data_IF_718654026574
#
_entry.id   IF_718654026574
#
_cell.length_a   1.000
_cell.length_b   1.000
_cell.length_c   1.000
_cell.angle_alpha   90.00
_cell.angle_beta   90.00
_cell.angle_gamma   90.00
#
_symmetry.space_group_name_H-M   'P 1'
#
loop_
_entity.id
_entity.type
_entity.pdbx_description
1 polymer ?
#
# COMPACT_ATOMS: atom_id res chain seq x y z
N UNK A 1 -28.21 4.54 -0.72
CA UNK A 1 -27.70 3.03 -0.90
C UNK A 1 -26.20 2.57 0.09
N UNK A 2 -26.39 1.83 0.77
CA UNK A 2 -25.19 1.05 0.70
C UNK A 2 -24.53 0.32 -0.13
N UNK A 3 -23.25 0.62 -1.20
CA UNK A 3 -22.97 -0.89 -1.18
C UNK A 3 -22.79 -2.04 -0.93
N UNK A 4 -23.45 -3.44 -1.25
CA UNK A 4 -23.49 -4.64 -0.65
C UNK A 4 -21.71 -4.51 -0.60
N UNK A 5 -21.95 -4.94 0.72
CA UNK A 5 -20.62 -5.56 1.36
C UNK A 5 -20.38 -7.01 0.38
N UNK A 6 -18.72 -6.92 -0.44
CA UNK A 6 -19.05 -8.26 -1.02
C UNK A 6 -18.01 -9.21 0.08
N UNK A 7 -18.55 -10.29 0.56
CA UNK A 7 -18.31 -12.31 0.86
C UNK A 7 -17.60 -11.44 2.46
N UNK A 8 -18.12 -12.22 3.11
CA UNK A 8 -18.17 -12.72 4.79
C UNK A 8 -16.25 -12.62 4.79
N UNK A 9 -15.34 -11.88 5.23
CA UNK A 9 -14.07 -11.84 5.87
C UNK A 9 -14.21 -13.09 6.94
N UNK A 10 -13.23 -14.45 5.89
CA UNK A 10 -12.97 -15.22 6.84
C UNK A 10 -12.13 -15.13 8.35
N UNK A 11 -12.57 -15.24 9.52
CA UNK A 11 -12.28 -15.09 10.80
C UNK A 11 -10.46 -14.99 10.75
N UNK A 12 -9.35 -13.90 11.12
CA UNK A 12 -8.14 -13.83 11.28
C UNK A 12 -7.51 -15.53 11.48
N UNK A 13 -8.20 -16.29 12.40
CA UNK A 13 -7.45 -17.70 12.10
C UNK A 13 -7.41 -18.88 11.32
N UNK A 14 -7.87 -18.55 9.96
CA UNK A 14 -7.96 -19.26 8.64
C UNK A 14 -7.05 -18.53 7.26
N UNK A 15 -6.85 -17.30 7.69
CA UNK A 15 -5.88 -17.16 6.24
C UNK A 15 -4.12 -17.13 6.57
N UNK A 16 -3.73 -17.38 5.74
CA UNK A 16 -2.21 -18.09 5.65
C UNK A 16 -1.62 -16.94 5.56
N UNK A 17 -0.63 -17.01 6.83
CA UNK A 17 0.36 -15.88 7.46
C UNK A 17 1.10 -15.92 5.74
N UNK A 18 1.93 -13.83 5.43
CA UNK A 18 2.45 -13.76 4.53
C UNK A 18 3.69 -13.03 5.16
N UNK A 19 3.65 -12.09 5.94
CA UNK A 19 4.33 -11.87 6.58
C UNK A 19 4.46 -11.44 8.25
N UNK A 20 5.40 -11.31 8.79
CA UNK A 20 5.64 -11.35 10.60
C UNK A 20 6.88 -9.89 10.79
N UNK A 21 6.68 -9.49 11.52
CA UNK A 21 7.73 -8.49 12.21
C UNK A 21 7.54 -8.96 13.65
N UNK A 22 8.56 -9.40 14.41
CA UNK A 22 8.50 -9.66 15.83
C UNK A 22 10.07 -9.30 16.39
N UNK A 23 9.66 -8.21 17.19
CA UNK A 23 10.18 -7.44 18.41
C UNK A 23 10.95 -6.28 17.31
N UNK A 24 10.27 -5.85 16.31
CA UNK A 24 11.22 -4.85 15.61
C UNK A 24 11.43 -3.71 16.31
N UNK A 25 12.55 -3.21 16.19
CA UNK A 25 13.69 -1.81 16.27
C UNK A 25 14.24 -1.02 15.93
N UNK A 26 14.07 0.19 15.75
CA UNK A 26 14.75 1.34 14.53
C UNK A 26 15.31 2.08 15.35
N UNK A 27 16.53 2.50 15.57
CA UNK A 27 17.11 3.68 15.73
C UNK A 27 18.00 4.47 15.11
N UNK A 28 17.57 5.36 14.67
CA UNK A 28 18.41 6.57 14.01
C UNK A 28 19.12 6.96 14.59
N UNK A 29 20.38 6.90 14.06
CA UNK A 29 22.07 7.84 14.58
C UNK A 29 22.43 7.20 16.08
N UNK A 30 21.91 6.18 16.48
CA UNK A 30 22.20 5.74 18.54
C UNK A 30 21.19 6.83 19.14
N UNK A 31 20.34 7.19 18.64
CA UNK A 31 19.74 8.74 19.75
C UNK A 31 18.34 8.82 19.38
N UNK A 32 17.53 8.47 18.19
CA UNK A 32 16.62 9.01 18.11
C UNK A 32 15.85 7.07 17.89
N UNK A 33 14.96 6.84 18.94
CA UNK A 33 14.39 5.49 18.61
C UNK A 33 12.90 6.11 17.47
N UNK A 34 12.72 5.31 16.24
CA UNK A 34 11.51 5.58 15.89
C UNK A 34 10.53 4.30 15.84
N UNK A 35 11.01 3.25 16.17
CA UNK A 35 10.17 2.11 16.47
C UNK A 35 10.60 1.05 18.00
N UNK A 36 9.68 0.36 18.51
CA UNK A 36 10.38 -0.35 19.54
C UNK A 36 9.26 -1.29 19.76
N UNK A 37 10.02 -2.60 19.74
CA UNK A 37 9.29 -3.88 20.04
C UNK A 37 8.05 -4.01 19.34
N UNK A 38 8.24 -3.44 17.67
CA UNK A 38 7.22 -3.67 17.19
C UNK A 38 6.61 -4.97 16.52
N UNK A 39 5.61 -5.32 16.92
CA UNK A 39 5.02 -6.98 16.76
C UNK A 39 4.01 -7.00 15.74
N UNK A 40 3.93 -7.32 14.40
CA UNK A 40 2.68 -7.80 13.72
C UNK A 40 2.55 -8.97 12.74
N UNK A 41 1.64 -8.93 12.59
CA UNK A 41 1.34 -10.46 11.68
C UNK A 41 0.74 -10.16 10.71
N UNK A 42 0.99 -10.15 9.39
CA UNK A 42 -0.15 -10.14 8.10
C UNK A 42 -0.12 -11.41 7.75
N UNK A 43 -1.50 -11.23 7.25
CA UNK A 43 -2.21 -12.39 6.81
C UNK A 43 -2.45 -12.25 5.02
N UNK A 44 -2.31 -13.36 4.29
CA UNK A 44 -2.73 -12.89 2.94
C UNK A 44 -4.51 -12.51 2.86
N UNK A 45 -4.46 -11.25 1.81
CA UNK A 45 -5.50 -11.03 1.64
C UNK A 45 -6.28 -10.07 2.53
N UNK A 46 -5.12 -9.68 3.99
CA UNK A 46 -5.53 -8.96 4.58
C UNK A 46 -5.75 -7.28 3.90
N UNK A 47 -6.65 -6.06 4.73
CA UNK A 47 -6.11 -5.15 4.25
C UNK A 47 -6.23 -4.64 5.62
N UNK A 48 -4.94 -4.01 5.92
CA UNK A 48 -4.79 -3.33 7.30
C UNK A 48 -4.02 -2.04 7.70
N UNK A 49 -4.94 -1.30 8.46
CA UNK A 49 -4.53 0.31 8.30
C UNK A 49 -3.73 0.30 9.34
N UNK A 50 -2.66 1.25 9.29
CA UNK A 50 -1.74 1.25 10.56
C UNK A 50 -2.03 2.58 10.50
N UNK A 51 -2.50 3.02 11.61
CA UNK A 51 -2.82 4.48 12.26
C UNK A 51 -2.44 5.11 13.51
N UNK A 52 -1.96 6.16 13.23
CA UNK A 52 -1.42 6.82 13.96
C UNK A 52 -0.95 8.54 14.25
N UNK A 53 -0.42 9.23 15.23
CA UNK A 53 -0.38 10.72 14.87
C UNK A 53 0.33 10.91 14.13
N UNK A 54 0.97 12.16 13.15
CA UNK A 54 2.37 12.32 12.49
C UNK A 54 3.71 11.91 13.41
N UNK A 55 4.23 11.08 12.91
CA UNK A 55 5.98 11.34 13.79
C UNK A 55 5.68 9.48 14.47
N UNK A 56 4.69 8.80 14.68
CA UNK A 56 4.87 7.62 15.24
C UNK A 56 5.34 6.83 14.84
N UNK A 57 6.32 6.83 13.36
CA UNK A 57 6.72 5.75 12.80
C UNK A 57 6.04 4.60 11.90
N UNK A 58 4.91 5.05 11.53
CA UNK A 58 4.01 4.31 10.30
C UNK A 58 5.02 4.25 8.60
N UNK A 59 5.62 5.27 8.92
CA UNK A 59 6.55 5.55 7.01
C UNK A 59 7.86 4.81 7.66
N UNK A 60 8.07 4.33 8.68
CA UNK A 60 9.68 3.92 9.12
C UNK A 60 8.85 2.06 8.69
N UNK A 61 8.00 1.92 9.45
CA UNK A 61 7.62 0.41 9.72
C UNK A 61 7.49 -0.38 8.13
N UNK A 62 6.64 1.10 7.17
CA UNK A 62 6.92 0.84 5.89
C UNK A 62 8.32 0.18 4.98
N UNK A 63 9.04 1.40 5.36
CA UNK A 63 10.51 1.57 4.44
C UNK A 63 10.81 0.02 5.01
N UNK A 64 10.75 -0.72 6.02
CA UNK A 64 11.78 -1.80 7.09
C UNK A 64 10.96 -2.94 6.42
N UNK A 65 9.39 -2.80 5.94
CA UNK A 65 8.73 -4.00 5.02
C UNK A 65 9.04 -3.93 3.50
N UNK A 66 9.36 -2.66 3.45
CA UNK A 66 9.81 -2.53 2.08
C UNK A 66 11.60 -3.20 1.85
N UNK A 67 11.91 -3.05 3.19
CA UNK A 67 13.34 -3.51 2.83
C UNK A 67 14.61 -2.67 1.97
N UNK A 68 13.72 -0.83 2.24
CA UNK A 68 14.38 -0.30 2.00
C UNK A 68 15.60 0.21 3.06
N UNK A 69 15.44 -0.32 4.58
CA UNK A 69 16.08 0.23 5.86
C UNK A 69 16.08 -1.64 6.50
N UNK A 70 16.57 -1.88 7.02
CA UNK A 70 17.28 -3.56 7.76
C UNK A 70 16.77 -2.73 9.34
N UNK A 71 16.24 -3.19 10.28
CA UNK A 71 15.64 -3.20 11.96
C UNK A 71 17.17 -3.44 12.35
N UNK A 72 16.96 -2.40 13.51
CA UNK A 72 17.78 -2.24 14.11
C UNK A 72 18.46 -3.17 15.74
N UNK A 73 17.32 -4.11 15.43
CA UNK A 73 17.11 -5.38 16.10
C UNK A 73 15.71 -6.11 15.68
N UNK A 74 15.30 -7.34 16.38
CA UNK A 74 14.27 -8.33 15.70
C UNK A 74 14.39 -8.77 14.08
N UNK A 75 13.13 -9.10 14.07
CA UNK A 75 13.25 -9.51 12.52
C UNK A 75 12.01 -9.45 11.53
N UNK A 76 11.90 -9.11 10.55
CA UNK A 76 10.93 -9.02 9.22
C UNK A 76 11.26 -10.24 8.74
N UNK A 77 9.88 -11.36 8.94
CA UNK A 77 9.88 -12.70 7.74
C UNK A 77 8.65 -12.78 7.19
N UNK A 78 9.17 -13.12 5.76
CA UNK A 78 8.25 -13.45 4.62
C UNK A 78 8.16 -14.69 5.05
N UNK A 79 6.53 -15.00 4.63
CA UNK A 79 6.65 -16.83 4.50
C UNK A 79 6.87 -17.15 3.07
N UNK A 80 7.42 -18.16 2.61
CA UNK A 80 7.93 -18.60 1.03
C UNK A 80 8.98 -17.48 0.75
N UNK A 81 9.42 -16.53 1.41
CA UNK A 81 10.98 -15.57 0.59
C UNK A 81 9.61 -14.61 0.19
N UNK A 82 10.87 -13.60 -0.28
CA UNK A 82 10.36 -12.00 -1.24
C UNK A 82 11.34 -12.54 -2.37
N UNK A 83 9.99 -12.81 -3.56
CA UNK A 83 10.53 -12.22 -4.87
C UNK A 83 10.37 -11.29 -5.54
N UNK A 84 11.09 -10.77 -6.65
CA UNK A 84 10.97 -9.80 -7.37
C UNK A 84 9.47 -9.45 -7.77
N UNK A 85 9.41 -8.44 -7.62
CA UNK A 85 7.74 -7.53 -8.27
C UNK A 85 6.83 -8.30 -7.32
N UNK A 86 7.05 -8.82 -5.86
CA UNK A 86 5.90 -9.42 -4.57
C UNK A 86 5.18 -8.55 -4.14
N UNK A 87 6.31 -6.67 -3.86
CA UNK A 87 5.70 -5.51 -3.52
C UNK A 87 5.58 -4.64 -4.54
N UNK A 88 4.49 -4.07 -4.37
CA UNK A 88 3.87 -2.86 -4.76
C UNK A 88 4.17 -1.60 -3.31
N UNK A 89 4.35 -0.49 -4.07
CA UNK A 89 4.89 0.49 -3.26
C UNK A 89 3.95 1.93 -3.58
N UNK A 90 3.35 2.61 -3.05
CA UNK A 90 2.63 4.14 -2.99
C UNK A 90 2.70 4.78 -2.38
N UNK A 91 3.45 5.89 -2.72
CA UNK A 91 3.67 7.06 -2.00
C UNK A 91 2.64 8.16 -1.46
N UNK A 92 2.99 8.78 -0.82
CA UNK A 92 2.01 10.08 -0.58
C UNK A 92 1.59 10.79 -1.92
N UNK A 93 2.93 11.35 -2.44
CA UNK A 93 2.89 11.83 -3.64
C UNK A 93 3.05 10.59 -4.79
N UNK A 94 2.93 11.40 -5.81
CA UNK A 94 2.44 9.67 -6.94
C UNK A 94 3.43 9.09 -7.62
N UNK A 95 4.83 10.05 -7.34
CA UNK A 95 6.28 9.70 -7.78
C UNK A 95 6.61 9.21 -9.58
N UNK A 96 5.58 10.09 -10.45
CA UNK A 96 5.61 9.77 -11.70
C UNK A 96 6.79 10.59 -12.54
N UNK A 97 7.16 9.75 -13.27
CA UNK A 97 7.92 10.11 -14.14
C UNK A 97 7.66 11.17 -14.95
N UNK A 98 7.33 12.70 -15.10
CA UNK A 98 6.91 13.60 -15.74
C UNK A 98 7.45 13.68 -17.19
N UNK A 99 8.79 12.91 -17.67
CA UNK A 99 8.66 12.66 -18.74
C UNK A 99 8.66 11.36 -19.70
N UNK A 100 7.58 11.00 -19.12
CA UNK A 100 6.64 9.31 -19.65
C UNK A 100 5.30 9.63 -19.53
N UNK A 101 4.60 8.89 -20.44
CA UNK A 101 3.16 8.52 -20.29
C UNK A 101 2.66 8.37 -19.26
N UNK A 102 1.58 7.83 -19.60
CA UNK A 102 0.74 7.13 -18.14
C UNK A 102 1.25 5.98 -18.12
N UNK A 103 0.80 4.90 -19.71
CA UNK A 103 1.51 3.42 -19.66
C UNK A 103 3.37 3.99 -19.52
N UNK A 104 3.93 4.50 -19.44
CA UNK A 104 5.01 4.17 -19.45
C UNK A 104 5.98 4.44 -18.03
N UNK A 105 4.39 5.30 -17.30
CA UNK A 105 4.91 4.95 -15.70
C UNK A 105 4.20 3.89 -15.41
N UNK A 106 3.46 3.15 -15.87
CA UNK A 106 2.71 1.86 -15.64
C UNK A 106 3.97 1.04 -15.66
N UNK A 107 4.45 0.66 -16.31
CA UNK A 107 5.40 -0.10 -17.31
C UNK A 107 6.67 0.08 -16.49
N UNK A 108 7.20 0.56 -15.46
CA UNK A 108 8.33 0.82 -14.68
C UNK A 108 8.38 -0.28 -14.23
N UNK A 109 7.85 -0.93 -13.58
CA UNK A 109 8.27 -2.36 -12.62
C UNK A 109 8.59 -3.18 -13.50
N UNK A 110 7.91 -3.40 -14.87
CA UNK A 110 8.32 -4.84 -15.97
C UNK A 110 10.00 -4.23 -16.45
N UNK A 111 10.13 -2.81 -17.15
CA UNK A 111 10.93 -2.67 -17.29
C UNK A 111 12.06 -2.74 -16.42
N UNK A 112 12.27 -2.69 -15.36
CA UNK A 112 13.38 -2.94 -14.03
C UNK A 112 13.36 -4.28 -13.91
N UNK A 113 12.57 -5.05 -14.20
CA UNK A 113 12.77 -6.39 -14.86
C UNK A 113 12.80 -7.57 -15.43
N UNK A 114 13.42 -6.38 -16.80
CA UNK A 114 14.23 -6.71 -18.15
C UNK A 114 12.95 -6.81 -19.29
N UNK A 115 11.71 -6.71 -18.62
CA UNK A 115 10.81 -7.77 -19.65
C UNK A 115 10.58 -6.32 -20.52
N UNK A 116 10.38 -6.33 -22.04
CA UNK A 116 9.99 -5.95 -22.90
C UNK A 116 8.23 -5.99 -23.37
N UNK A 117 8.33 -3.89 -23.31
CA UNK A 117 6.41 -3.65 -23.19
C UNK A 117 5.74 -4.23 -23.88
N UNK A 118 5.88 -5.12 -25.18
CA UNK A 118 5.01 -5.64 -26.28
C UNK A 118 5.01 -7.37 -25.05
N UNK A 119 5.82 -8.13 -24.28
CA UNK A 119 5.08 -8.69 -23.74
C UNK A 119 4.56 -8.65 -22.09
N UNK A 120 4.27 -7.49 -22.06
CA UNK A 120 3.53 -6.92 -20.87
C UNK A 120 2.61 -5.76 -21.49
N UNK A 121 1.90 -5.69 -22.23
CA UNK A 121 1.27 -3.74 -22.82
C UNK A 121 -0.32 -5.17 -22.67
N UNK A 122 -0.26 -6.38 -22.66
CA UNK A 122 -2.08 -6.27 -21.96
C UNK A 122 -2.24 -6.81 -20.07
N UNK A 123 -1.34 -6.32 -19.61
CA UNK A 123 -1.02 -6.27 -18.30
C UNK A 123 -1.23 -4.70 -17.73
N UNK A 124 -0.30 -4.09 -18.65
CA UNK A 124 -0.56 -2.38 -18.92
C UNK A 124 -1.88 -1.60 -18.88
N UNK A 125 -2.48 -2.43 -20.00
CA UNK A 125 -4.01 -2.19 -20.58
C UNK A 125 -5.08 -2.60 -19.16
N UNK A 126 -4.66 -3.72 -18.87
CA UNK A 126 -5.45 -4.15 -17.97
C UNK A 126 -5.48 -3.16 -16.18
N UNK A 127 -4.12 -3.12 -15.94
CA UNK A 127 -4.10 -2.26 -14.70
C UNK A 127 -4.74 -1.02 -14.67
N UNK A 128 -4.29 -0.37 -15.81
CA UNK A 128 -5.14 1.11 -16.55
C UNK A 128 -7.05 1.11 -16.34
N UNK A 129 -7.31 0.04 -16.85
CA UNK A 129 -8.45 -0.31 -16.81
C UNK A 129 -8.88 -0.39 -15.52
N UNK A 130 -8.59 -1.33 -14.51
CA UNK A 130 -8.77 -0.98 -12.89
C UNK A 130 -8.62 0.02 -11.99
N UNK A 131 -8.14 0.88 -12.65
CA UNK A 131 -8.14 2.66 -12.26
C UNK A 131 -8.96 3.82 -13.04
N UNK A 132 -9.71 3.19 -14.18
CA UNK A 132 -10.43 3.99 -14.80
C UNK A 132 -9.53 4.97 -15.94
N UNK A 133 -8.37 4.20 -16.32
CA UNK A 133 -7.56 5.44 -16.84
C UNK A 133 -7.13 5.03 -18.60
N UNK A 134 -7.98 3.93 -18.73
CA UNK A 134 -7.48 3.46 -20.24
C UNK A 134 -7.59 4.53 -21.38
N UNK A 135 -8.39 5.52 -21.27
CA UNK A 135 -8.72 6.57 -22.42
C UNK A 135 -7.62 7.86 -22.00
N UNK A 136 -6.48 7.46 -21.20
CA UNK A 136 -4.96 8.46 -20.64
C UNK A 136 -3.86 7.69 -21.06
N UNK A 137 -4.14 6.50 -22.01
CA UNK A 137 -2.78 5.75 -21.74
C UNK A 137 -1.57 6.66 -22.31
N UNK A 138 -1.71 7.60 -23.20
CA UNK A 138 -0.69 8.51 -24.38
C UNK A 138 -0.30 9.69 -23.59
N UNK A 139 -1.45 10.10 -22.29
CA UNK A 139 -1.53 11.45 -21.68
C UNK A 139 0.61 11.65 -20.88
N UNK A 140 0.89 12.40 -20.50
CA UNK A 140 1.70 12.78 -19.72
C UNK A 140 1.35 12.95 -18.19
N UNK A 141 1.60 13.22 -17.27
CA UNK A 141 1.53 13.70 -15.32
C UNK A 141 0.90 15.18 -15.97
N UNK A 142 1.26 15.89 -16.32
CA UNK A 142 1.44 17.44 -16.67
C UNK A 142 -0.25 17.43 -16.62
N UNK A 143 -0.95 16.39 -17.63
CA UNK A 143 -2.42 16.36 -18.48
C UNK A 143 -3.38 15.89 -17.16
N UNK A 144 -2.83 15.61 -15.91
CA UNK A 144 -3.72 14.80 -15.07
C UNK A 144 -4.00 15.52 -13.85
N UNK A 145 -5.16 15.56 -13.30
CA UNK A 145 -5.48 15.91 -12.22
C UNK A 145 -4.52 14.89 -10.94
N UNK A 146 -4.47 15.74 -9.68
CA UNK A 146 -3.83 14.95 -8.68
C UNK A 146 -4.73 14.09 -8.03
N UNK A 147 -5.93 13.07 -8.31
CA UNK A 147 -6.23 11.97 -8.40
C UNK A 147 -6.06 10.97 -9.16
N UNK A 148 -6.16 11.46 -10.40
CA UNK A 148 -5.75 10.70 -11.35
C UNK A 148 -4.36 10.42 -11.69
N UNK A 149 -3.31 11.18 -10.91
CA UNK A 149 -1.79 10.98 -11.03
C UNK A 149 -1.62 9.71 -10.00
N UNK A 150 -2.16 9.85 -8.66
CA UNK A 150 -2.61 8.91 -8.11
C UNK A 150 -3.21 7.51 -8.04
N UNK A 151 -3.95 7.58 -9.34
CA UNK A 151 -4.63 6.28 -9.78
C UNK A 151 -3.43 5.36 -10.71
N UNK A 152 -2.86 6.64 -11.55
CA UNK A 152 -1.89 5.26 -11.86
C UNK A 152 -0.53 5.33 -10.94
N UNK A 153 -0.70 5.34 -9.87
CA UNK A 153 0.59 5.37 -9.16
C UNK A 153 -0.22 4.28 -8.14
N UNK A 154 -0.98 4.18 -8.38
CA UNK A 154 -1.76 2.96 -7.66
C UNK A 154 -1.48 1.83 -8.91
N UNK A 155 -1.67 2.10 -9.89
CA UNK A 155 -1.71 1.07 -11.20
C UNK A 155 -0.32 0.65 -11.49
N UNK A 156 0.58 1.21 -11.33
CA UNK A 156 1.84 0.97 -11.33
C UNK A 156 2.37 0.45 -10.09
N UNK A 157 1.55 0.32 -8.82
CA UNK A 157 1.86 -0.62 -7.77
C UNK A 157 1.56 -2.10 -8.06
N UNK A 158 0.35 -2.02 -8.96
CA UNK A 158 -0.17 -3.29 -9.02
C UNK A 158 0.00 -4.19 -10.40
N UNK A 159 0.23 -3.41 -11.12
CA UNK A 159 0.55 -4.32 -12.75
C UNK A 159 1.53 -5.02 -12.71
N UNK A 160 2.70 -5.52 -11.46
CA UNK A 160 3.33 -6.98 -11.33
C UNK A 160 2.67 -8.21 -10.51
N UNK A 161 1.30 -7.67 -10.41
CA UNK A 161 0.54 -8.58 -9.18
C UNK A 161 0.64 -9.02 -8.01
N UNK A 162 1.36 -7.87 -7.32
CA UNK A 162 2.17 -8.15 -5.87
C UNK A 162 1.34 -8.85 -4.68
N UNK A 163 2.16 -9.58 -4.43
CA UNK A 163 1.83 -10.28 -2.96
C UNK A 163 1.28 -9.26 -2.03
N UNK A 164 2.20 -8.49 -1.77
CA UNK A 164 1.86 -7.22 -0.65
C UNK A 164 1.69 -5.71 -1.66
N UNK A 165 0.85 -4.57 -1.21
CA UNK A 165 0.78 -3.51 -1.30
C UNK A 165 1.20 -2.89 -0.17
N UNK A 166 1.84 -1.75 -0.55
CA UNK A 166 2.11 -0.89 0.73
C UNK A 166 2.00 0.80 0.61
N UNK A 167 0.82 1.36 1.19
CA UNK A 167 0.58 2.82 0.61
C UNK A 167 0.71 3.24 1.97
N UNK A 168 1.52 4.62 1.75
CA UNK A 168 2.49 5.63 2.74
C UNK A 168 1.03 7.16 2.26
N UNK A 169 0.35 7.03 3.29
CA UNK A 169 -0.65 8.47 3.16
C UNK A 169 -1.46 8.71 1.90
N UNK A 170 -1.65 7.68 1.07
CA UNK A 170 -1.74 8.01 -0.45
C UNK A 170 -2.52 9.43 -1.19
N UNK A 171 -3.90 9.83 0.19
CA UNK A 171 -4.68 10.26 -0.38
C UNK A 171 -4.13 11.90 0.74
N UNK A 172 -3.33 12.24 1.70
CA UNK A 172 -3.44 12.93 2.13
C UNK A 172 -2.78 14.16 1.74
N UNK A 173 -2.27 14.36 0.75
CA UNK A 173 -2.79 15.74 -0.28
C UNK A 173 -3.56 16.26 -0.79
N UNK A 174 -4.80 15.56 -1.17
CA UNK A 174 -6.03 15.69 -2.24
C UNK A 174 -7.16 16.21 -1.31
N UNK A 175 -7.75 16.84 -1.91
CA UNK A 175 -9.14 17.42 -1.17
C UNK A 175 -10.17 16.43 -1.14
N UNK A 176 -11.21 16.86 -0.31
CA UNK A 176 -11.88 16.40 0.75
C UNK A 176 -13.26 15.03 -0.47
N UNK A 177 -13.27 15.99 -1.37
CA UNK A 177 -14.31 15.63 -2.80
C UNK A 177 -13.36 14.60 -3.29
N UNK A 178 -12.41 14.85 -3.61
CA UNK A 178 -11.51 13.68 -4.36
C UNK A 178 -10.63 12.50 -3.61
N UNK A 179 -10.53 12.41 -2.52
CA UNK A 179 -10.64 11.70 -1.28
C UNK A 179 -11.44 10.97 -1.22
N UNK A 180 -12.57 11.06 -1.10
CA UNK A 180 -13.74 10.47 -0.93
C UNK A 180 -14.08 9.18 -1.86
N UNK A 181 -14.10 10.12 -3.29
CA UNK A 181 -13.64 8.98 -4.19
C UNK A 181 -12.50 8.36 -4.36
N UNK A 182 -11.52 8.52 -4.13
CA UNK A 182 -10.55 7.27 -4.32
C UNK A 182 -11.20 6.34 -3.39
N UNK A 183 -10.90 6.42 -2.33
CA UNK A 183 -11.50 5.85 -0.88
C UNK A 183 -12.40 4.95 -1.72
N UNK A 184 -13.57 5.13 -2.34
CA UNK A 184 -14.96 4.85 -3.14
C UNK A 184 -13.94 3.26 -3.87
N UNK A 185 -13.16 4.23 -5.18
CA UNK A 185 -12.30 3.27 -5.59
C UNK A 185 -11.22 2.28 -5.76
N UNK A 186 -11.05 2.38 -4.40
CA UNK A 186 -9.94 1.53 -3.25
C UNK A 186 -10.57 0.30 -3.41
N UNK A 187 -11.64 0.68 -2.68
CA UNK A 187 -12.78 -0.02 -1.80
C UNK A 187 -13.19 -1.44 -2.88
N UNK A 188 -13.69 -0.51 -3.99
CA UNK A 188 -13.97 -1.27 -5.41
C UNK A 188 -13.05 -1.73 -5.91
N UNK A 189 -11.41 -1.70 -5.71
CA UNK A 189 -10.49 -2.25 -6.48
C UNK A 189 -9.95 -3.29 -5.35
N UNK A 190 -10.47 -3.31 -4.42
CA UNK A 190 -9.92 -4.31 -2.92
C UNK A 190 -11.23 -5.90 -3.61
N UNK A 191 -12.11 -5.42 -3.84
CA UNK A 191 -13.00 -6.33 -4.22
C UNK A 191 -12.58 -7.22 -5.53
N UNK A 192 -12.10 -7.02 -6.57
CA UNK A 192 -11.64 -7.00 -7.81
C UNK A 192 -10.38 -8.06 -7.53
N UNK A 193 -9.32 -7.69 -6.21
CA UNK A 193 -7.93 -7.94 -6.45
C UNK A 193 -7.42 -8.43 -5.27
N UNK A 194 -7.19 -10.10 -5.60
CA UNK A 194 -7.05 -10.54 -3.93
C UNK A 194 -5.19 -10.34 -3.26
N UNK A 195 -5.00 -8.80 -2.82
CA UNK A 195 -3.56 -8.38 -3.29
C UNK A 195 -3.84 -8.19 -1.52
N UNK A 196 -3.05 -8.34 -0.21
CA UNK A 196 -2.49 -7.79 0.73
C UNK A 196 -2.44 -6.26 0.50
N UNK A 197 -2.87 -5.53 1.51
CA UNK A 197 -2.70 -4.07 1.46
C UNK A 197 -2.01 -3.52 3.07
N UNK A 198 -1.11 -3.03 3.43
CA UNK A 198 -1.00 -2.24 4.54
C UNK A 198 -1.23 -0.62 4.01
N UNK A 199 -1.78 -0.04 4.48
CA UNK A 199 -2.23 1.14 4.32
C UNK A 199 -1.94 2.35 5.52
N UNK A 200 -1.13 3.21 5.48
CA UNK A 200 -0.58 4.11 6.34
C UNK A 200 -1.67 5.43 6.05
N UNK A 201 -2.26 6.01 7.69
CA UNK A 201 -3.05 7.29 7.74
C UNK A 201 -3.22 7.63 9.00
N UNK A 202 -3.51 8.92 8.94
CA UNK A 202 -3.77 9.38 10.25
C UNK A 202 -5.49 9.74 10.09
N UNK A 203 -6.27 9.21 9.27
CA UNK A 203 -8.01 9.16 8.87
C UNK A 203 -8.44 8.44 9.74
N UNK A 204 -8.47 8.43 10.78
CA UNK A 204 -10.14 7.36 11.61
C UNK A 204 -10.71 7.13 10.15
N UNK A 205 -12.17 7.75 9.79
CA UNK A 205 -12.34 7.49 8.63
C UNK A 205 -11.94 6.30 7.80
N UNK A 206 -10.88 6.94 6.56
CA UNK A 206 -9.91 5.50 5.87
C UNK A 206 -9.53 4.39 6.42
N UNK A 207 -9.59 4.45 7.70
CA UNK A 207 -8.98 3.16 8.43
C UNK A 207 -10.61 2.27 8.70
N UNK A 208 -11.34 2.88 9.00
CA UNK A 208 -13.09 1.98 9.46
C UNK A 208 -13.38 1.75 7.90
N UNK A 209 -13.35 2.60 6.98
CA UNK A 209 -14.07 2.47 5.96
C UNK A 209 -13.24 0.98 4.98
N UNK A 210 -12.06 1.34 4.71
CA UNK A 210 -10.96 0.37 3.93
C UNK A 210 -10.76 -1.01 4.47
N UNK A 211 -10.57 -0.61 6.03
CA UNK A 211 -9.49 -1.84 6.35
C UNK A 211 -10.65 -3.51 7.07
N UNK A 212 -9.58 -4.50 7.45
CA UNK A 212 -10.50 -5.99 8.13
C UNK A 212 -9.88 -5.84 9.59
N UNK A 213 -8.55 -5.03 9.71
CA UNK A 213 -7.99 -4.62 10.68
C UNK A 213 -7.17 -3.44 10.87
N UNK A 214 -7.45 -2.71 11.93
CA UNK A 214 -6.78 -1.29 12.23
C UNK A 214 -5.49 -1.90 13.40
N UNK A 215 -4.16 -1.17 13.11
CA UNK A 215 -3.42 -1.45 14.11
C UNK A 215 -2.72 0.01 14.82
N UNK A 216 -3.13 0.56 15.77
CA UNK A 216 -2.91 1.67 16.35
C UNK A 216 -1.29 1.97 16.55
N UNK A 217 -0.86 2.89 16.30
CA UNK A 217 0.72 3.40 16.57
C UNK A 217 0.64 4.48 17.67
N UNK A 218 0.94 4.12 18.85
CA UNK A 218 1.59 4.89 19.56
C UNK A 218 2.78 5.81 19.18
N UNK A 219 2.93 6.73 20.04
CA UNK A 219 4.55 7.47 19.44
C UNK A 219 5.44 8.08 20.73
N UNK A 220 6.59 7.67 20.42
CA UNK A 220 7.67 8.38 20.93
C UNK A 220 8.20 7.19 22.47
N UNK A 221 8.69 5.90 21.96
CA UNK A 221 8.95 5.73 20.65
C UNK A 221 7.41 5.05 20.15
N UNK A 222 7.11 5.01 18.63
CA UNK A 222 6.76 3.91 17.86
C UNK A 222 6.40 2.77 18.10
N UNK A 223 5.07 1.71 18.86
CA UNK A 223 4.93 0.57 19.10
C UNK A 223 3.23 0.66 18.68
N UNK A 224 3.44 -0.62 18.60
CA UNK A 224 2.15 -0.81 18.64
C UNK A 224 0.99 -0.91 19.68
N UNK A 225 0.01 0.14 19.81
CA UNK A 225 -0.78 0.41 21.55
C UNK A 225 -1.79 -0.60 21.19
N UNK A 226 -2.55 -1.11 20.30
CA UNK A 226 -3.97 -2.36 19.72
C UNK A 226 -3.90 -2.14 18.62
N UNK A 227 -4.66 -3.50 18.75
CA UNK A 227 -5.40 -4.00 17.60
C UNK A 227 -6.72 -3.96 17.51
N UNK A 228 -7.54 -3.59 16.11
CA UNK A 228 -8.57 -3.56 16.12
C UNK A 228 -9.16 -4.71 14.74
N UNK A 229 -10.32 -5.30 14.78
CA UNK A 229 -11.04 -5.66 13.74
C UNK A 229 -12.13 -5.11 13.35
N UNK A 230 -12.10 -4.48 12.20
CA UNK A 230 -13.35 -3.83 11.70
C UNK A 230 -14.58 -4.71 11.01
N UNK A 231 -15.68 -4.74 11.76
CA UNK A 231 -17.02 -6.08 11.09
C UNK A 231 -17.34 -5.69 9.84
#
# INVERSE_FOLDING_TARGET
>A
MRPAYPLPIPPLGRRKPLLQLAGVDKVFNGTVTALSGMDLQVAQGDFISLLGPSGCGKSTALRLIAGLMRPSAGSITWTGGQAQGDLGVVFQEPTLMPWATVAQNVYLPFRLQGLPYPEVEDRIARALALVGLERFHDAYPRQLSGGMKMRVSIARAMVTEPRLILMDEPFAALDEITRMKLNDDLLALRAKIKCTVIFVTHSLYESVFLSDRIVVMAARPGRVSTELTVP
#
